data_IF_255736961595
#
_entry.id   IF_255736961595
#
_cell.length_a   1.000
_cell.length_b   1.000
_cell.length_c   1.000
_cell.angle_alpha   90.00
_cell.angle_beta   90.00
_cell.angle_gamma   90.00
#
_symmetry.space_group_name_H-M   'P 1'
#
loop_
_entity.id
_entity.type
_entity.pdbx_description
1 polymer ?
#
# COMPACT_ATOMS: atom_id res chain seq x y z
N UNK A 1 -9.50 3.60 -7.82
CA UNK A 1 -8.59 2.58 -6.81
C UNK A 1 -7.89 1.66 -7.45
N UNK A 2 -7.44 0.87 -7.24
CA UNK A 2 -6.63 -0.47 -7.57
C UNK A 2 -6.40 -1.81 -6.60
N UNK A 3 -6.96 -2.93 -7.18
CA UNK A 3 -7.40 -3.76 -6.30
C UNK A 3 -5.70 -4.07 -5.95
N UNK A 4 -5.75 -4.70 -4.56
CA UNK A 4 -4.88 -5.04 -3.26
C UNK A 4 -4.47 -6.62 -3.99
N UNK A 5 -2.76 -6.89 -3.43
CA UNK A 5 -2.62 -8.23 -3.46
C UNK A 5 -3.67 -9.02 -2.29
N UNK A 6 -4.43 -8.78 -1.35
CA UNK A 6 -5.55 -9.91 -1.30
C UNK A 6 -6.71 -9.73 -2.01
N UNK A 7 -6.95 -8.66 -2.89
CA UNK A 7 -8.08 -9.18 -3.37
C UNK A 7 -8.28 -10.17 -4.97
N UNK A 8 -6.70 -9.44 -4.98
CA UNK A 8 -5.66 -10.71 -6.46
C UNK A 8 -5.96 -12.50 -5.44
N UNK A 9 -5.02 -12.64 -4.68
CA UNK A 9 -5.03 -13.97 -3.76
C UNK A 9 -6.46 -14.23 -3.76
N UNK A 10 -7.69 -13.44 -3.33
CA UNK A 10 -8.84 -14.14 -3.37
C UNK A 10 -9.33 -14.24 -4.74
N UNK A 11 -9.26 -13.87 -5.68
CA UNK A 11 -9.62 -14.52 -6.80
C UNK A 11 -9.10 -15.69 -7.15
N UNK A 12 -7.72 -15.61 -7.01
CA UNK A 12 -7.02 -16.46 -7.32
C UNK A 12 -7.49 -17.87 -7.07
N UNK A 13 -7.83 -17.79 -5.33
CA UNK A 13 -7.81 -18.97 -4.75
C UNK A 13 -9.68 -19.35 -5.47
N UNK A 14 -10.30 -18.89 -5.54
CA UNK A 14 -11.45 -19.50 -6.65
C UNK A 14 -11.56 -19.62 -8.09
N UNK A 15 -10.59 -18.87 -8.66
CA UNK A 15 -10.66 -19.61 -10.25
C UNK A 15 -9.48 -20.33 -10.52
N UNK A 16 -8.67 -20.86 -9.84
CA UNK A 16 -7.37 -21.46 -10.15
C UNK A 16 -7.08 -20.93 -11.46
N UNK A 17 -5.67 -22.04 -11.88
CA UNK A 17 -4.38 -21.33 -12.65
C UNK A 17 -4.04 -22.75 -13.54
N UNK A 18 -3.99 -22.35 -14.73
CA UNK A 18 -3.57 -23.50 -15.64
C UNK A 18 -2.91 -22.80 -16.78
N UNK A 19 -1.24 -23.74 -16.63
CA UNK A 19 -0.08 -22.11 -17.22
C UNK A 19 0.09 -22.63 -18.66
N UNK A 20 -0.76 -23.88 -19.36
CA UNK A 20 -0.93 -24.85 -20.49
C UNK A 20 -2.69 -23.93 -20.85
N UNK A 21 -2.30 -23.39 -22.43
CA UNK A 21 -4.22 -23.22 -22.70
C UNK A 21 -4.92 -24.82 -23.21
N UNK A 22 -5.77 -24.62 -22.56
CA UNK A 22 -6.99 -25.68 -23.11
C UNK A 22 -8.36 -25.10 -23.60
N UNK A 23 -8.96 -25.97 -24.17
CA UNK A 23 -10.31 -25.14 -24.41
C UNK A 23 -11.03 -26.05 -23.06
N UNK A 24 -12.30 -24.89 -22.70
CA UNK A 24 -13.17 -24.89 -21.69
C UNK A 24 -14.51 -25.26 -22.39
N UNK A 25 -15.25 -25.87 -21.57
CA UNK A 25 -16.68 -26.44 -21.81
C UNK A 25 -17.48 -26.26 -23.24
N UNK A 26 -17.14 -25.30 -23.86
CA UNK A 26 -17.89 -25.02 -25.22
C UNK A 26 -16.69 -24.46 -25.91
N UNK A 27 -15.34 -25.17 -25.76
CA UNK A 27 -14.37 -24.64 -27.04
C UNK A 27 -13.22 -23.41 -26.94
N UNK A 28 -13.47 -22.59 -25.98
CA UNK A 28 -12.94 -21.47 -25.65
C UNK A 28 -11.62 -21.86 -25.23
N UNK A 29 -10.42 -21.20 -26.09
CA UNK A 29 -8.97 -21.54 -25.98
C UNK A 29 -9.22 -20.49 -24.42
N UNK A 30 -8.67 -20.94 -23.53
CA UNK A 30 -8.17 -20.39 -22.16
C UNK A 30 -6.88 -20.70 -21.19
N UNK A 31 -6.12 -19.68 -20.47
CA UNK A 31 -5.35 -19.70 -20.39
C UNK A 31 -5.11 -18.85 -18.82
N UNK A 32 -4.35 -19.48 -17.67
CA UNK A 32 -4.16 -18.20 -16.35
C UNK A 32 -5.48 -18.79 -15.85
N UNK A 33 -5.87 -18.00 -15.04
CA UNK A 33 -7.36 -17.57 -14.68
C UNK A 33 -8.44 -17.45 -15.10
N UNK A 34 -8.75 -18.30 -16.30
CA UNK A 34 -9.75 -17.60 -17.10
C UNK A 34 -9.66 -16.69 -18.42
N UNK A 35 -8.18 -16.71 -18.89
CA UNK A 35 -7.92 -15.37 -19.71
C UNK A 35 -8.64 -16.06 -21.18
N UNK A 36 -9.00 -15.26 -21.64
CA UNK A 36 -8.80 -16.05 -23.46
C UNK A 36 -8.58 -15.10 -24.74
N UNK A 37 -8.91 -15.42 -25.87
CA UNK A 37 -8.93 -14.21 -26.51
C UNK A 37 -9.26 -13.21 -26.64
N UNK A 38 -9.95 -13.08 -26.20
CA UNK A 38 -10.96 -11.94 -25.35
C UNK A 38 -10.51 -10.89 -25.08
N UNK A 39 -9.25 -11.16 -24.26
CA UNK A 39 -8.52 -10.34 -23.55
C UNK A 39 -7.24 -9.89 -24.18
N UNK A 40 -7.06 -10.30 -25.51
CA UNK A 40 -5.83 -9.96 -26.20
C UNK A 40 -5.35 -8.72 -26.42
N UNK A 41 -6.13 -7.61 -25.93
CA UNK A 41 -5.69 -6.47 -25.87
C UNK A 41 -5.06 -6.11 -24.74
N UNK A 42 -5.10 -6.88 -23.64
CA UNK A 42 -4.22 -6.59 -22.63
C UNK A 42 -3.66 -7.69 -22.84
N UNK A 43 -3.39 -8.96 -22.98
CA UNK A 43 -2.13 -9.54 -22.96
C UNK A 43 -1.46 -9.45 -24.14
N UNK A 44 -1.26 -8.78 -25.00
CA UNK A 44 -1.18 -9.28 -26.53
C UNK A 44 -0.66 -9.98 -27.03
N UNK A 45 -1.31 -11.47 -27.01
CA UNK A 45 -1.18 -12.43 -27.08
C UNK A 45 -2.11 -13.20 -27.82
N UNK A 46 -2.28 -13.93 -28.82
CA UNK A 46 -2.97 -15.22 -29.19
C UNK A 46 -3.29 -16.35 -28.50
N UNK A 47 -4.11 -16.38 -27.33
CA UNK A 47 -4.23 -17.57 -26.82
C UNK A 47 -4.46 -19.38 -27.54
N UNK A 48 -3.91 -20.33 -28.16
CA UNK A 48 -4.13 -21.27 -29.20
C UNK A 48 -3.66 -22.93 -28.42
N UNK A 49 -3.45 -23.73 -28.78
CA UNK A 49 -3.28 -24.98 -28.39
C UNK A 49 -1.44 -24.80 -28.42
N UNK A 50 -1.19 -25.37 -27.37
CA UNK A 50 0.45 -25.75 -26.77
C UNK A 50 1.02 -24.27 -26.24
N UNK A 51 0.12 -23.54 -25.93
CA UNK A 51 0.63 -22.12 -25.26
C UNK A 51 0.72 -22.30 -24.28
N UNK A 52 2.57 -22.09 -23.64
CA UNK A 52 2.53 -22.01 -22.16
C UNK A 52 2.84 -20.43 -21.71
N UNK A 53 2.27 -20.33 -20.81
CA UNK A 53 2.73 -19.12 -19.78
C UNK A 53 3.89 -19.58 -18.20
N UNK A 54 4.30 -18.59 -17.74
CA UNK A 54 5.19 -18.79 -16.41
C UNK A 54 3.50 -18.23 -15.73
N UNK A 55 3.62 -18.75 -14.26
CA UNK A 55 2.77 -18.06 -12.95
C UNK A 55 2.87 -16.51 -13.22
N UNK A 56 4.12 -15.94 -13.23
CA UNK A 56 4.47 -14.66 -13.12
C UNK A 56 3.39 -13.94 -14.50
N UNK A 57 3.36 -14.55 -15.84
CA UNK A 57 2.69 -13.98 -16.32
C UNK A 57 1.09 -14.09 -16.13
N UNK A 58 0.81 -15.47 -15.89
CA UNK A 58 -0.79 -15.22 -15.31
C UNK A 58 -1.10 -13.91 -14.69
N UNK A 59 -0.29 -14.46 -13.41
CA UNK A 59 -0.80 -13.28 -12.23
C UNK A 59 -0.79 -11.57 -12.86
N UNK A 60 0.06 -11.08 -13.44
CA UNK A 60 0.78 -10.21 -14.56
C UNK A 60 -0.91 -9.98 -15.36
N UNK A 61 -0.98 -10.50 -16.11
CA UNK A 61 -2.32 -10.74 -16.76
C UNK A 61 -3.95 -10.67 -15.48
N UNK A 62 -4.00 -11.19 -15.15
CA UNK A 62 -4.99 -11.59 -13.92
C UNK A 62 -5.20 -9.77 -13.36
N UNK A 63 -4.02 -9.06 -12.81
CA UNK A 63 -3.98 -7.77 -12.50
C UNK A 63 -4.39 -7.09 -13.87
N UNK A 64 -3.75 -6.83 -14.66
CA UNK A 64 -4.49 -5.73 -15.71
C UNK A 64 -5.64 -6.14 -15.91
N UNK A 65 -6.18 -7.59 -16.45
CA UNK A 65 -7.50 -7.86 -16.76
C UNK A 65 -8.72 -6.78 -15.53
N UNK A 66 -8.07 -7.29 -14.08
CA UNK A 66 -8.67 -7.09 -12.96
C UNK A 66 -8.87 -5.28 -13.06
N UNK A 67 -8.08 -4.54 -12.92
CA UNK A 67 -7.73 -3.20 -13.02
C UNK A 67 -8.15 -2.23 -14.59
N UNK A 68 -8.46 -3.07 -15.42
CA UNK A 68 -9.05 -2.39 -16.74
C UNK A 68 -10.54 -2.79 -16.77
N UNK A 69 -10.92 -4.10 -16.78
CA UNK A 69 -12.32 -4.50 -16.81
C UNK A 69 -13.20 -4.20 -15.35
N UNK A 70 -12.33 -4.71 -13.90
CA UNK A 70 -13.77 -4.81 -13.34
C UNK A 70 -13.76 -3.92 -11.87
N UNK A 71 -12.08 -3.00 -12.04
CA UNK A 71 -12.09 -2.13 -11.25
C UNK A 71 -13.05 -0.95 -11.74
N UNK A 72 -13.06 -0.28 -12.71
CA UNK A 72 -14.08 0.54 -13.27
C UNK A 72 -15.51 0.21 -12.94
N UNK A 73 -15.78 -0.92 -12.74
CA UNK A 73 -17.17 -1.02 -12.61
C UNK A 73 -17.50 -1.08 -10.89
N UNK A 74 -16.37 -1.28 -10.01
CA UNK A 74 -16.49 -0.87 -8.67
C UNK A 74 -16.56 0.76 -8.63
N UNK A 75 -15.47 1.63 -9.71
CA UNK A 75 -15.45 3.19 -9.48
C UNK A 75 -16.66 3.88 -9.53
N UNK A 76 -17.25 3.02 -10.70
CA UNK A 76 -19.00 3.47 -11.07
C UNK A 76 -19.20 4.26 -9.60
N UNK A 77 -19.39 3.42 -8.48
CA UNK A 77 -19.89 3.75 -7.43
C UNK A 77 -19.25 4.66 -6.20
N UNK A 78 -17.69 5.17 -6.77
CA UNK A 78 -16.77 5.86 -6.12
C UNK A 78 -17.68 7.03 -4.75
N UNK A 79 -19.11 7.23 -4.92
CA UNK A 79 -19.54 8.21 -3.62
C UNK A 79 -19.64 7.31 -2.45
N UNK A 80 -19.51 5.96 -2.54
CA UNK A 80 -19.24 5.12 -1.31
C UNK A 80 -18.35 5.20 -0.75
N UNK A 81 -17.09 5.97 -1.13
CA UNK A 81 -15.80 6.14 -0.99
C UNK A 81 -15.32 4.93 0.13
N UNK A 82 -15.44 3.40 -1.26
CA UNK A 82 -14.96 2.66 -0.36
C UNK A 82 -13.53 2.38 0.09
N UNK A 83 -13.14 1.46 1.44
CA UNK A 83 -12.14 1.49 1.75
C UNK A 83 -11.44 0.30 0.52
N UNK A 84 -10.40 -0.03 1.14
CA UNK A 84 -9.34 -1.16 0.03
C UNK A 84 -9.89 -2.47 0.25
N UNK A 85 -10.49 -3.02 1.62
CA UNK A 85 -10.76 -4.24 1.16
C UNK A 85 -12.44 -4.36 1.32
N UNK A 86 -13.02 -3.19 1.37
CA UNK A 86 -14.60 -3.24 0.90
C UNK A 86 -14.31 -3.05 -0.79
N UNK A 87 -13.27 -2.32 -1.49
CA UNK A 87 -12.45 -2.62 -3.29
C UNK A 87 -12.49 -3.60 -3.16
N UNK A 88 -11.65 -4.42 -2.75
CA UNK A 88 -11.21 -5.35 -3.15
C UNK A 88 -12.25 -7.04 -3.48
N UNK A 89 -13.10 -6.45 -2.11
CA UNK A 89 -14.07 -7.62 -2.09
C UNK A 89 -15.22 -7.27 -3.19
N UNK A 90 -15.33 -6.61 -3.51
CA UNK A 90 -16.66 -5.91 -4.81
C UNK A 90 -15.75 -6.05 -6.22
N UNK A 91 -14.38 -5.65 -6.23
CA UNK A 91 -14.07 -6.30 -7.16
C UNK A 91 -14.04 -7.90 -7.85
N UNK A 92 -13.65 -9.10 -6.79
CA UNK A 92 -13.83 -10.16 -6.74
C UNK A 92 -14.90 -10.31 -7.10
N UNK A 93 -16.12 -9.84 -6.28
CA UNK A 93 -17.49 -10.35 -7.10
C UNK A 93 -17.87 -9.97 -8.17
N UNK A 94 -16.83 -8.76 -8.48
CA UNK A 94 -17.61 -8.22 -9.76
C UNK A 94 -16.91 -9.09 -11.36
N UNK A 95 -15.50 -9.66 -10.80
CA UNK A 95 -15.19 -10.06 -11.34
C UNK A 95 -15.89 -11.85 -11.58
N UNK A 96 -16.40 -12.56 -11.00
CA UNK A 96 -17.45 -13.39 -10.91
C UNK A 96 -18.52 -13.22 -11.81
N UNK A 97 -19.42 -12.32 -11.20
CA UNK A 97 -21.19 -11.64 -11.13
C UNK A 97 -20.57 -11.07 -12.65
N UNK A 98 -19.91 -9.77 -13.22
CA UNK A 98 -19.36 -9.23 -14.52
C UNK A 98 -20.08 -8.25 -13.96
N UNK A 99 -20.92 -7.46 -13.25
CA UNK A 99 -21.39 -6.44 -12.07
C UNK A 99 -21.54 -6.21 -11.18
N UNK A 100 -21.38 -4.88 -9.94
CA UNK A 100 -21.94 -4.71 -9.09
C UNK A 100 -23.23 -4.04 -8.51
N UNK A 101 -23.86 -3.54 -9.90
CA UNK A 101 -24.95 -2.84 -10.42
C UNK A 101 -26.49 -3.37 -9.00
N UNK A 102 -26.14 -4.82 -9.27
CA UNK A 102 -27.37 -5.44 -8.73
C UNK A 102 -27.23 -5.81 -7.37
N UNK A 103 -25.68 -5.98 -7.24
CA UNK A 103 -25.61 -5.90 -5.44
C UNK A 103 -25.71 -4.67 -5.17
N UNK A 104 -25.28 -3.42 -5.96
CA UNK A 104 -25.58 -1.68 -4.84
C UNK A 104 -26.96 -1.49 -4.98
N UNK A 105 -28.16 -2.10 -6.00
CA UNK A 105 -29.05 -1.71 -6.20
C UNK A 105 -28.61 0.23 -6.98
N UNK A 106 -28.09 0.05 -7.71
CA UNK A 106 -27.50 1.41 -8.51
C UNK A 106 -27.08 2.25 -7.47
N UNK A 107 -26.49 2.04 -6.57
CA UNK A 107 -26.23 2.88 -5.31
C UNK A 107 -26.88 3.33 -4.35
N UNK A 108 -28.55 2.41 -4.47
CA UNK A 108 -29.01 2.68 -3.20
C UNK A 108 -29.61 1.89 -2.27
N UNK A 109 -28.50 0.79 -2.12
CA UNK A 109 -28.21 -0.36 -0.55
C UNK A 109 -27.16 0.68 0.43
N UNK A 110 -27.09 0.48 1.33
CA UNK A 110 -25.94 0.42 2.43
C UNK A 110 -25.47 -0.15 2.71
N UNK A 111 -23.88 -0.11 3.07
CA UNK A 111 -22.81 -0.68 3.25
C UNK A 111 -23.38 -2.20 4.02
N UNK A 112 -23.86 -2.10 4.66
CA UNK A 112 -24.36 -3.73 5.46
C UNK A 112 -25.63 -4.12 4.88
N UNK A 113 -26.38 -3.28 4.28
CA UNK A 113 -27.16 -4.55 2.82
C UNK A 113 -26.39 -4.98 2.10
N UNK A 114 -25.56 -4.28 1.43
CA UNK A 114 -24.30 -4.60 0.54
C UNK A 114 -24.10 -6.10 1.17
N UNK A 115 -23.31 -5.60 2.22
CA UNK A 115 -22.55 -7.10 3.00
C UNK A 115 -23.38 -8.21 3.25
N UNK A 116 -24.56 -8.18 3.24
CA UNK A 116 -26.10 -9.16 3.42
C UNK A 116 -26.00 -9.89 2.00
N UNK A 117 -26.53 -9.14 1.18
CA UNK A 117 -27.01 -9.10 -0.44
C UNK A 117 -26.09 -9.92 -1.16
N UNK A 118 -24.18 -9.58 -1.19
CA UNK A 118 -23.16 -10.73 -1.02
C UNK A 118 -23.59 -11.84 -1.25
N UNK A 119 -24.23 -12.58 0.12
CA UNK A 119 -24.62 -14.10 0.34
C UNK A 119 -25.27 -14.68 -0.60
N UNK A 120 -26.19 -13.83 -1.35
CA UNK A 120 -27.56 -14.49 -2.02
C UNK A 120 -26.94 -14.46 -3.55
N UNK A 121 -25.99 -14.12 -3.88
CA UNK A 121 -25.26 -14.79 -4.86
C UNK A 121 -24.28 -15.91 -5.23
N UNK A 122 -25.08 -16.93 -4.90
CA UNK A 122 -24.50 -18.25 -4.74
C UNK A 122 -25.43 -19.30 -5.63
N UNK A 123 -26.34 -18.91 -6.60
CA UNK A 123 -26.82 -19.81 -7.32
C UNK A 123 -26.49 -20.05 -8.64
N UNK A 124 -26.22 -20.96 -9.05
CA UNK A 124 -26.30 -21.05 -10.85
C UNK A 124 -27.42 -22.40 -11.65
N UNK A 125 -27.66 -21.90 -12.78
CA UNK A 125 -28.88 -22.46 -13.50
C UNK A 125 -30.16 -23.14 -12.36
N UNK A 126 -30.27 -21.59 -11.01
CA UNK A 126 -31.17 -21.69 -10.21
C UNK A 126 -31.01 -22.44 -8.60
N UNK A 127 -29.57 -23.33 -8.93
CA UNK A 127 -29.75 -24.33 -7.98
C UNK A 127 -28.01 -23.48 -7.40
N UNK A 128 -27.98 -23.93 -5.96
CA UNK A 128 -26.96 -23.27 -4.98
C UNK A 128 -25.83 -24.12 -5.13
N UNK A 129 -24.87 -23.60 -5.02
CA UNK A 129 -23.29 -24.29 -5.22
C UNK A 129 -22.57 -23.61 -3.96
N UNK A 130 -22.18 -24.89 -3.41
CA UNK A 130 -21.27 -24.53 -2.46
C UNK A 130 -20.30 -24.29 -2.50
N UNK A 131 -19.51 -24.30 -3.46
CA UNK A 131 -18.44 -23.12 -4.53
C UNK A 131 -18.45 -21.77 -4.27
N UNK A 132 -19.89 -21.45 -4.80
CA UNK A 132 -20.13 -19.90 -4.47
C UNK A 132 -20.20 -19.63 -3.64
N UNK A 133 -20.92 -20.47 -2.75
CA UNK A 133 -21.07 -20.08 -0.81
C UNK A 133 -20.32 -19.58 -0.34
N UNK A 134 -19.29 -20.82 -0.69
CA UNK A 134 -17.69 -20.35 0.11
C UNK A 134 -17.13 -19.21 -0.17
N UNK A 135 -17.20 -18.68 -1.57
CA UNK A 135 -16.35 -17.36 -2.24
C UNK A 135 -17.47 -16.50 -2.00
N UNK A 136 -18.90 -16.52 -1.65
CA UNK A 136 -19.29 -15.03 -1.20
C UNK A 136 -19.49 -15.14 0.29
N UNK A 137 -18.75 -16.19 1.04
CA UNK A 137 -18.42 -16.05 2.72
C UNK A 137 -16.95 -15.36 2.58
N UNK A 138 -16.26 -15.95 1.91
CA UNK A 138 -15.13 -14.94 1.58
C UNK A 138 -15.13 -13.56 2.07
N UNK A 139 -15.84 -13.66 0.40
CA UNK A 139 -15.76 -12.02 -0.46
C UNK A 139 -16.23 -11.23 1.00
N UNK A 140 -17.57 -11.40 1.37
CA UNK A 140 -18.32 -10.50 2.48
C UNK A 140 -17.49 -10.68 3.29
N UNK A 141 -16.52 -11.80 4.13
CA UNK A 141 -15.67 -11.18 5.33
C UNK A 141 -15.06 -10.13 4.65
N UNK A 142 -14.10 -10.21 3.60
CA UNK A 142 -12.71 -9.20 3.37
C UNK A 142 -13.98 -7.78 3.57
N UNK A 143 -14.92 -7.22 2.81
CA UNK A 143 -15.92 -6.40 2.92
C UNK A 143 -16.48 -5.70 4.01
N UNK A 144 -16.32 -6.73 5.06
CA UNK A 144 -16.98 -6.26 6.51
C UNK A 144 -15.49 -6.47 7.91
N UNK A 145 -14.14 -6.63 6.66
CA UNK A 145 -12.68 -6.49 7.47
C UNK A 145 -12.07 -5.30 7.88
N UNK A 146 -12.14 -4.33 8.42
CA UNK A 146 -11.71 -3.11 8.86
C UNK A 146 -10.59 -2.89 8.06
N UNK A 147 -10.26 -1.65 7.44
CA UNK A 147 -9.02 -1.64 7.01
C UNK A 147 -7.75 -0.88 8.30
N UNK A 148 -6.70 -1.28 8.87
CA UNK A 148 -6.29 -0.81 9.78
C UNK A 148 -5.33 0.03 8.99
N UNK A 149 -5.13 1.33 9.15
CA UNK A 149 -4.42 2.19 8.29
C UNK A 149 -3.04 2.96 9.82
N UNK A 150 -2.09 2.36 9.32
CA UNK A 150 -1.06 2.55 10.69
C UNK A 150 -0.92 4.02 10.06
N UNK A 151 -0.55 4.64 10.94
CA UNK A 151 -0.28 5.77 11.65
C UNK A 151 1.08 6.42 12.61
N UNK A 152 1.71 7.38 12.47
CA UNK A 152 3.29 7.57 13.34
C UNK A 152 3.81 6.39 13.12
N UNK A 153 4.85 6.33 14.30
CA UNK A 153 6.10 5.73 14.39
C UNK A 153 5.80 4.13 14.38
N UNK A 154 6.02 3.45 13.08
CA UNK A 154 6.03 1.60 13.02
C UNK A 154 7.47 0.97 12.61
N UNK A 155 7.41 0.37 14.03
CA UNK A 155 9.11 -0.83 13.15
C UNK A 155 8.59 -1.57 12.05
N UNK A 156 9.65 -1.45 10.92
CA UNK A 156 9.21 -2.75 10.17
C UNK A 156 10.66 -2.93 8.81
N UNK A 157 10.75 -4.11 8.92
CA UNK A 157 12.09 -4.30 8.47
C UNK A 157 13.30 -4.26 8.72
N UNK A 158 13.06 -4.27 10.44
CA UNK A 158 14.72 -3.64 10.95
C UNK A 158 14.99 -2.77 11.11
N UNK A 159 14.06 -1.45 11.04
CA UNK A 159 13.69 -0.34 11.19
C UNK A 159 12.85 0.47 11.69
N UNK A 160 12.55 1.89 11.14
CA UNK A 160 11.57 2.35 11.46
C UNK A 160 10.95 3.26 10.68
N UNK A 161 9.59 3.48 9.92
CA UNK A 161 8.78 4.65 9.43
C UNK A 161 7.78 5.17 10.06
N UNK A 162 7.77 6.71 9.35
CA UNK A 162 6.50 7.22 10.03
C UNK A 162 5.79 7.16 9.13
N UNK A 163 4.09 7.09 9.59
CA UNK A 163 2.96 6.96 8.69
C UNK A 163 2.28 8.31 9.23
N UNK A 164 2.37 8.75 7.97
CA UNK A 164 1.14 10.23 7.68
C UNK A 164 -0.06 9.56 8.24
N UNK A 165 -0.34 10.69 9.37
CA UNK A 165 -2.47 10.57 9.54
C UNK A 165 -2.66 11.33 9.04
N UNK A 166 -2.91 11.55 7.95
CA UNK A 166 -3.93 12.23 6.85
C UNK A 166 -5.07 10.92 6.38
N UNK A 167 -4.82 9.68 6.88
CA UNK A 167 -5.74 8.30 6.39
C UNK A 167 -5.43 7.73 4.88
N UNK A 168 -4.61 8.21 4.37
CA UNK A 168 -3.71 7.46 2.93
C UNK A 168 -3.01 6.08 3.34
N UNK A 169 -2.44 5.63 4.65
CA UNK A 169 -1.92 4.80 4.62
C UNK A 169 -0.38 4.90 4.12
N UNK A 170 -0.10 5.93 3.71
CA UNK A 170 1.33 6.27 2.92
C UNK A 170 2.77 6.89 4.13
N UNK A 171 3.31 6.29 3.84
CA UNK A 171 4.97 6.85 4.95
C UNK A 171 5.69 7.90 4.48
N UNK A 172 6.40 8.72 5.01
CA UNK A 172 7.36 9.74 4.79
C UNK A 172 8.61 9.40 4.14
N UNK A 173 9.23 9.67 2.38
CA UNK A 173 10.38 9.13 2.79
C UNK A 173 10.95 10.49 1.86
N UNK A 174 12.33 10.13 1.56
CA UNK A 174 12.91 11.31 1.17
C UNK A 174 12.92 12.52 1.44
N UNK A 175 12.37 12.49 2.80
CA UNK A 175 12.57 13.80 3.26
C UNK A 175 12.18 14.20 5.34
N UNK A 176 12.82 15.62 5.45
CA UNK A 176 12.58 15.76 7.04
C UNK A 176 11.06 15.13 7.49
N UNK A 177 10.95 15.17 8.60
CA UNK A 177 9.92 14.97 9.74
C UNK A 177 10.05 15.76 10.96
N UNK A 178 9.10 16.34 11.03
CA UNK A 178 9.44 16.84 12.31
C UNK A 178 7.97 16.12 13.15
N UNK A 179 8.49 15.41 14.38
CA UNK A 179 7.57 15.02 15.56
C UNK A 179 8.29 15.22 16.42
N UNK A 180 6.86 15.65 17.31
CA UNK A 180 7.41 16.78 18.66
C UNK A 180 8.08 17.83 18.27
N UNK A 181 9.67 17.93 19.16
CA UNK A 181 10.61 18.71 18.92
C UNK A 181 11.83 18.59 18.30
N UNK A 182 11.46 17.40 17.67
CA UNK A 182 12.70 16.60 17.33
C UNK A 182 12.20 16.52 15.76
N UNK A 183 13.66 16.35 14.80
CA UNK A 183 13.55 16.54 13.46
C UNK A 183 14.19 14.82 12.93
N UNK A 184 13.55 14.10 12.25
CA UNK A 184 13.99 12.78 11.90
C UNK A 184 14.15 12.96 10.20
N UNK A 185 15.62 12.34 9.26
CA UNK A 185 15.49 12.01 8.30
C UNK A 185 14.95 10.76 7.92
N UNK A 186 13.91 10.45 6.69
CA UNK A 186 13.53 9.28 5.81
C UNK A 186 14.13 9.01 4.87
N UNK A 187 14.81 8.25 4.25
CA UNK A 187 15.76 7.56 2.88
C UNK A 187 14.60 8.08 2.04
N UNK A 188 14.91 7.58 0.60
CA UNK A 188 13.72 6.85 -0.74
C UNK A 188 13.32 5.75 -0.04
N UNK A 189 13.90 5.25 0.49
CA UNK A 189 12.43 3.70 0.68
C UNK A 189 11.70 3.73 2.03
N UNK A 190 11.73 5.14 2.64
CA UNK A 190 10.59 5.66 4.15
C UNK A 190 11.82 5.06 5.04
N UNK A 191 13.01 4.61 5.14
CA UNK A 191 13.41 4.17 6.44
C UNK A 191 13.87 5.34 7.15
N UNK A 192 13.75 5.42 8.64
CA UNK A 192 14.49 6.41 9.48
C UNK A 192 15.68 6.29 9.43
N UNK A 193 16.64 6.87 9.23
CA UNK A 193 18.18 7.06 9.18
C UNK A 193 18.45 7.84 10.59
N UNK A 194 19.60 7.03 10.78
CA UNK A 194 20.05 7.04 12.24
C UNK A 194 21.76 6.54 12.51
N UNK A 195 22.41 6.94 13.75
CA UNK A 195 24.13 6.62 13.95
C UNK A 195 24.89 7.44 12.86
N UNK A 196 24.22 8.38 12.01
CA UNK A 196 25.40 9.02 10.80
C UNK A 196 24.98 10.26 10.45
N UNK A 197 26.32 10.92 9.62
CA UNK A 197 26.26 12.11 8.74
C UNK A 197 25.33 11.82 7.72
N UNK A 198 24.15 12.85 7.32
CA UNK A 198 24.09 12.67 6.37
C UNK A 198 24.00 14.58 5.59
N UNK A 199 24.12 14.73 4.58
CA UNK A 199 24.10 16.29 3.91
C UNK A 199 22.70 16.22 3.30
N UNK A 200 22.67 17.18 3.29
CA UNK A 200 21.53 17.98 2.88
C UNK A 200 21.80 19.19 2.15
N UNK A 201 21.02 19.10 1.15
CA UNK A 201 21.35 20.46 0.95
C UNK A 201 22.98 21.60 0.91
N UNK A 202 23.68 20.72 0.49
CA UNK A 202 25.15 21.40 0.82
C UNK A 202 25.11 21.22 2.82
N UNK A 203 25.02 21.19 3.35
CA UNK A 203 25.19 21.16 5.13
C UNK A 203 25.08 20.24 5.58
N UNK A 204 25.65 19.34 6.62
CA UNK A 204 25.94 18.23 7.09
C UNK A 204 25.42 18.34 8.54
N UNK A 205 24.30 17.15 8.85
CA UNK A 205 23.76 17.37 9.99
C UNK A 205 24.51 15.72 10.20
N UNK A 206 23.59 15.47 11.60
CA UNK A 206 23.89 14.24 12.22
C UNK A 206 22.82 13.74 13.12
N UNK A 207 21.97 12.50 12.74
CA UNK A 207 21.04 11.86 13.37
C UNK A 207 21.35 10.62 14.38
N UNK A 208 21.07 11.19 15.51
CA UNK A 208 21.52 10.26 16.84
C UNK A 208 21.45 8.97 16.64
N UNK A 209 21.66 7.70 17.18
CA UNK A 209 20.82 6.65 17.36
C UNK A 209 19.42 6.53 17.83
N UNK A 210 19.01 7.56 18.38
CA UNK A 210 17.39 7.21 18.41
C UNK A 210 16.87 7.88 16.83
N UNK A 211 17.48 8.08 16.10
CA UNK A 211 17.39 9.27 14.28
C UNK A 211 17.29 10.61 14.88
N UNK A 212 17.06 11.61 15.63
CA UNK A 212 16.91 12.54 16.32
C UNK A 212 17.80 12.85 15.63
N UNK A 213 17.73 14.52 14.66
CA UNK A 213 19.22 15.31 14.29
C UNK A 213 19.69 15.88 15.48
N UNK A 214 20.56 16.12 15.81
CA UNK A 214 21.47 16.96 17.29
C UNK A 214 21.77 17.89 16.79
N UNK A 215 21.71 18.73 17.77
CA UNK A 215 21.95 20.14 18.17
C UNK A 215 22.96 20.75 19.35
N UNK A 216 23.55 21.44 19.04
CA UNK A 216 24.74 21.86 20.21
C UNK A 216 26.34 21.53 19.91
N UNK A 217 26.77 21.65 20.85
CA UNK A 217 28.17 20.89 21.38
C UNK A 217 27.85 19.12 21.07
N UNK A 218 28.55 18.47 19.95
CA UNK A 218 27.99 16.67 20.26
C UNK A 218 29.83 16.26 20.44
N UNK A 219 29.76 14.77 20.41
CA UNK A 219 30.68 14.16 21.08
C UNK A 219 30.50 12.64 19.72
N UNK A 220 31.06 12.90 18.77
CA UNK A 220 30.80 12.00 17.35
C UNK A 220 32.35 11.18 17.20
N UNK A 221 32.33 9.92 17.58
CA UNK A 221 33.80 9.34 16.93
C UNK A 221 34.64 9.82 17.51
N UNK A 222 34.64 10.52 18.79
CA UNK A 222 35.99 10.93 19.90
C UNK A 222 35.93 12.45 19.53
N UNK A 223 35.34 12.86 18.41
CA UNK A 223 35.72 14.51 18.23
C UNK A 223 34.85 15.48 18.14
N UNK A 224 34.99 16.78 18.58
CA UNK A 224 34.01 17.65 19.28
C UNK A 224 33.42 18.27 17.81
N UNK A 225 31.90 18.47 17.27
CA UNK A 225 31.38 18.97 16.54
C UNK A 225 30.21 19.62 17.51
N UNK A 226 30.21 21.30 16.60
CA UNK A 226 28.97 22.09 16.76
C UNK A 226 28.00 22.17 16.12
N UNK A 227 26.47 21.64 15.89
CA UNK A 227 25.47 21.63 15.32
C UNK A 227 24.58 23.19 15.44
N UNK A 228 24.21 24.18 14.53
CA UNK A 228 23.43 25.30 15.20
C UNK A 228 22.09 24.50 15.52
N UNK A 229 21.30 25.79 15.39
CA UNK A 229 20.35 25.45 16.25
C UNK A 229 18.96 25.02 15.29
N UNK A 230 19.69 25.07 13.59
CA UNK A 230 18.39 23.74 11.97
C UNK A 230 19.28 22.78 12.54
N UNK A 231 20.28 22.43 13.38
CA UNK A 231 21.18 20.96 13.16
C UNK A 231 22.40 21.53 12.32
N UNK A 232 22.45 21.75 11.76
CA UNK A 232 23.70 22.34 10.57
C UNK A 232 25.47 22.46 11.12
N UNK A 233 25.78 21.17 11.21
CA UNK A 233 27.33 21.59 11.37
C UNK A 233 28.16 22.24 11.12
N UNK A 234 28.38 23.41 11.85
CA UNK A 234 29.68 24.34 11.78
C UNK A 234 30.51 24.29 10.69
N UNK A 235 30.96 24.88 10.31
CA UNK A 235 32.27 24.73 9.08
C UNK A 235 33.01 25.97 9.26
N UNK A 236 32.79 26.91 10.28
CA UNK A 236 33.60 28.13 10.73
C UNK A 236 33.64 28.15 12.61
N UNK A 237 34.54 29.19 13.13
CA UNK A 237 34.85 28.99 14.18
C UNK A 237 33.47 29.54 15.07
N UNK A 238 33.34 28.96 16.23
CA UNK A 238 32.20 29.50 17.14
C UNK A 238 32.39 29.78 18.22
N UNK A 239 31.95 30.65 18.30
CA UNK A 239 32.54 31.75 19.85
C UNK A 239 31.47 31.56 20.90
N UNK A 240 31.56 30.85 21.94
CA UNK A 240 30.59 30.25 23.10
C UNK A 240 30.72 31.49 23.80
N UNK A 241 30.02 32.43 24.72
CA UNK A 241 30.12 33.62 25.65
C UNK A 241 29.59 32.80 26.75
N UNK A 242 30.72 32.78 28.01
CA UNK A 242 29.87 32.61 29.11
C UNK A 242 28.57 33.35 29.89
N UNK A 243 27.73 32.60 30.71
CA UNK A 243 26.77 33.51 31.38
C UNK A 243 27.75 33.78 32.30
N UNK A 244 26.41 34.20 33.53
CA UNK A 244 27.52 35.19 34.75
C UNK A 244 27.82 33.93 35.82
N UNK A 245 26.87 32.74 35.66
CA UNK A 245 27.52 31.63 36.87
C UNK A 245 28.20 31.09 35.65
N UNK A 246 29.25 31.33 34.82
CA UNK A 246 30.13 30.61 33.84
C UNK A 246 29.35 29.35 33.11
N UNK A 247 27.82 29.16 33.08
CA UNK A 247 27.48 28.39 32.03
C UNK A 247 27.59 28.98 30.59
N UNK A 248 28.27 28.30 29.74
CA UNK A 248 28.61 28.38 28.40
C UNK A 248 27.29 28.19 27.70
N UNK A 249 26.22 28.43 27.14
CA UNK A 249 24.44 29.04 26.35
C UNK A 249 25.26 29.22 24.88
N UNK A 250 24.89 28.03 24.25
CA UNK A 250 24.90 28.07 22.92
C UNK A 250 24.34 28.82 22.06
N UNK A 251 24.63 29.41 20.92
CA UNK A 251 23.95 30.69 20.40
C UNK A 251 22.88 30.06 19.43
N UNK A 252 21.80 30.34 20.38
CA UNK A 252 19.89 29.88 19.65
C UNK A 252 19.88 28.81 20.17
N UNK A 253 20.60 28.03 21.13
CA UNK A 253 19.10 26.85 21.88
C UNK A 253 18.76 27.66 22.84
N UNK A 254 17.59 27.53 22.54
CA UNK A 254 16.41 27.90 23.70
C UNK A 254 16.43 26.30 24.88
N UNK A 255 16.46 27.09 26.69
CA UNK A 255 16.18 25.85 27.87
C UNK A 255 14.84 25.37 27.30
#
# INVERSE_FOLDING_TARGET
MKISDNGLNLIKKFEGCRLTAYQDAVGVWTIGYGTTNADKAITGTTICQGLKITQATADDWLRQSVDKKYGPKVDKYSAYNWNQNEYDALVSFAYNIGSIDGLTAKGARTRSEIAAKILEYNKAGGKVLAGLTRRRQEERKLFLTPVTIKTGWQQENGGWRFYKDDGSGEYVSDKWQLDGDKWYWFDGAGMMVHDTWYQYKGSWYYLGSDGAMVKGLQTIGGKWYYMDTEGRMATRPVTLTPEQDGALKYPGLSQ
#
